data_IF_805402151460
#
_entry.id   IF_805402151460
#
_cell.length_a   1.000
_cell.length_b   1.000
_cell.length_c   1.000
_cell.angle_alpha   90.00
_cell.angle_beta   90.00
_cell.angle_gamma   90.00
#
_symmetry.space_group_name_H-M   'P 1'
#
loop_
_entity.id
_entity.type
_entity.pdbx_description
1 polymer ?
#
# COMPACT_ATOMS: atom_id res chain seq x y z
N UNK A 1 -21.16 18.91 8.84
CA UNK A 1 -20.97 17.15 8.43
C UNK A 1 -19.57 17.23 8.50
N UNK A 2 -18.64 16.14 9.17
CA UNK A 2 -17.51 15.83 9.12
C UNK A 2 -17.25 15.31 7.38
N UNK A 3 -16.32 15.98 6.49
CA UNK A 3 -16.27 15.22 5.81
C UNK A 3 -15.18 13.68 5.68
N UNK A 4 -14.68 13.82 6.52
CA UNK A 4 -13.29 13.36 7.08
C UNK A 4 -14.07 11.55 7.87
N UNK A 5 -15.01 11.85 8.23
CA UNK A 5 -15.88 11.05 9.06
C UNK A 5 -15.34 9.21 8.12
N UNK A 6 -14.99 8.24 8.86
CA UNK A 6 -15.06 7.15 8.21
C UNK A 6 -15.55 6.23 9.54
N UNK A 7 -16.31 6.63 10.85
CA UNK A 7 -16.69 5.59 11.73
C UNK A 7 -17.50 4.70 11.04
N UNK A 8 -17.45 3.22 11.48
CA UNK A 8 -18.60 2.00 11.30
C UNK A 8 -17.90 1.38 9.21
N UNK A 9 -17.32 2.61 8.83
CA UNK A 9 -16.87 2.14 7.41
C UNK A 9 -15.72 0.25 7.77
N UNK A 10 -15.79 -0.25 6.60
CA UNK A 10 -15.49 -1.71 7.13
C UNK A 10 -14.28 -1.71 5.55
N UNK A 11 -12.51 -1.45 6.48
CA UNK A 11 -11.43 -0.88 6.05
C UNK A 11 -10.85 -2.47 5.61
N UNK A 12 -10.51 -2.74 4.54
CA UNK A 12 -9.90 -3.47 4.10
C UNK A 12 -8.14 -3.21 4.25
N UNK A 13 -7.16 -4.42 4.58
CA UNK A 13 -5.75 -3.97 4.24
C UNK A 13 -5.07 -5.05 3.94
N UNK A 14 -4.11 -5.08 2.49
CA UNK A 14 -3.98 -6.25 2.52
C UNK A 14 -2.42 -6.04 2.90
N UNK A 15 -1.28 -6.81 3.56
CA UNK A 15 -0.36 -6.81 3.98
C UNK A 15 -0.34 -5.59 5.19
N UNK A 16 -1.53 -6.13 6.12
CA UNK A 16 -2.18 -4.54 7.02
C UNK A 16 -1.45 -5.17 8.03
N UNK A 17 -0.15 -5.66 8.58
CA UNK A 17 0.58 -6.06 9.41
C UNK A 17 2.43 -5.63 8.98
N UNK A 18 2.50 -5.10 8.19
CA UNK A 18 3.33 -4.22 7.86
C UNK A 18 3.93 -3.42 8.26
N UNK A 19 5.01 -2.52 8.01
CA UNK A 19 6.02 -1.28 8.31
C UNK A 19 4.66 -0.28 8.03
N UNK A 20 4.00 0.12 6.81
CA UNK A 20 3.33 0.99 6.42
C UNK A 20 2.06 0.58 6.52
N UNK A 21 1.23 -0.84 6.17
CA UNK A 21 0.19 -1.21 6.45
C UNK A 21 -0.30 -1.36 7.89
N UNK A 22 0.58 -1.76 8.75
CA UNK A 22 0.03 -1.88 9.94
C UNK A 22 -0.06 -0.44 11.01
N UNK A 23 0.56 0.52 10.52
CA UNK A 23 0.17 2.39 10.69
C UNK A 23 -0.67 2.45 10.53
N UNK A 24 -1.13 2.23 9.39
CA UNK A 24 -2.58 2.65 8.01
C UNK A 24 -3.37 2.03 8.70
N UNK A 25 -3.81 0.61 9.37
CA UNK A 25 -4.18 -0.27 10.01
C UNK A 25 -4.82 0.13 11.41
N UNK A 26 -3.52 0.58 12.19
CA UNK A 26 -3.98 1.01 13.37
C UNK A 26 -4.73 2.35 13.79
N UNK A 27 -4.22 3.40 12.87
CA UNK A 27 -4.69 5.01 12.34
C UNK A 27 -6.15 4.93 11.91
N UNK A 28 -6.75 3.81 11.06
CA UNK A 28 -7.69 3.76 10.74
C UNK A 28 -8.64 2.84 11.63
N UNK A 29 -8.42 2.39 12.30
CA UNK A 29 -9.28 1.62 13.30
C UNK A 29 -9.38 2.87 14.92
N UNK A 30 -8.67 3.67 14.97
CA UNK A 30 -8.46 4.67 15.81
C UNK A 30 -9.78 6.11 15.57
N UNK A 31 -9.63 6.09 14.03
CA UNK A 31 -10.89 6.85 13.50
C UNK A 31 -11.87 6.16 13.13
N UNK A 32 -12.71 5.36 13.85
CA UNK A 32 -13.65 4.38 13.98
C UNK A 32 -13.96 3.49 12.82
N UNK A 33 -12.86 3.16 11.94
CA UNK A 33 -13.54 2.10 10.92
C UNK A 33 -13.43 0.77 11.77
N UNK A 34 -13.86 -0.27 11.70
CA UNK A 34 -13.57 -1.73 11.71
C UNK A 34 -12.80 -2.66 10.33
N UNK A 35 -11.46 -2.81 10.80
CA UNK A 35 -10.25 -2.86 10.46
C UNK A 35 -10.27 -4.71 9.94
N UNK A 36 -10.13 -4.68 8.60
CA UNK A 36 -9.41 -5.99 8.11
C UNK A 36 -8.62 -6.49 8.44
N UNK A 37 -7.53 -6.36 8.48
CA UNK A 37 -5.93 -7.26 8.09
C UNK A 37 -6.08 -8.30 7.19
N UNK A 38 -5.41 -8.47 5.87
CA UNK A 38 -5.05 -9.52 5.34
C UNK A 38 -3.99 -10.24 5.18
N UNK A 39 -3.58 -11.31 5.04
CA UNK A 39 -2.32 -11.70 5.12
C UNK A 39 -1.74 -13.23 5.06
N UNK A 40 -0.40 -13.51 5.27
CA UNK A 40 -0.54 -14.91 5.12
C UNK A 40 -0.07 -15.62 6.74
N UNK A 41 0.01 -14.53 7.66
CA UNK A 41 0.03 -15.26 9.15
C UNK A 41 -0.23 -14.74 10.17
N UNK A 42 -1.11 -15.57 10.83
CA UNK A 42 -1.82 -14.51 11.87
C UNK A 42 -1.10 -14.45 13.20
N UNK A 43 -0.35 -15.09 13.41
CA UNK A 43 0.52 -15.08 14.21
C UNK A 43 1.50 -13.60 14.23
N UNK A 44 1.71 -13.17 13.05
CA UNK A 44 2.36 -11.69 12.75
C UNK A 44 1.13 -10.29 12.40
N UNK A 45 -0.04 -10.83 12.82
CA UNK A 45 -1.07 -9.82 12.95
C UNK A 45 -1.68 -10.02 14.13
N UNK A 46 -1.46 -10.88 15.09
CA UNK A 46 -2.04 -11.05 16.60
C UNK A 46 -1.71 -9.88 17.20
N UNK A 47 -0.33 -8.91 17.34
CA UNK A 47 0.19 -8.29 18.25
C UNK A 47 -1.00 -6.82 17.63
N UNK A 48 -1.01 -6.82 16.54
CA UNK A 48 -1.63 -5.57 16.01
C UNK A 48 -3.41 -5.91 16.14
N UNK A 49 -3.66 -7.00 15.78
CA UNK A 49 -5.16 -7.34 16.36
C UNK A 49 -5.27 -6.66 17.74
N UNK A 50 -4.88 -7.30 18.70
CA UNK A 50 -4.50 -7.10 19.89
C UNK A 50 -4.78 -5.62 20.33
N UNK A 51 -3.84 -5.06 20.09
CA UNK A 51 -4.09 -3.75 20.13
C UNK A 51 -4.63 -2.61 19.77
N UNK A 52 -5.34 -2.87 18.69
CA UNK A 52 -6.61 -2.45 18.26
C UNK A 52 -7.90 -3.10 19.22
N UNK A 53 -7.98 -3.92 19.68
CA UNK A 53 -9.20 -4.44 20.44
C UNK A 53 -8.69 -3.93 21.84
N UNK A 54 -7.63 -3.78 22.39
CA UNK A 54 -7.10 -3.09 24.01
C UNK A 54 -7.23 -1.33 23.98
N UNK A 55 -7.21 -0.93 22.57
CA UNK A 55 -7.82 0.44 22.32
C UNK A 55 -9.47 0.82 22.14
N UNK A 56 -10.38 -0.49 22.72
CA UNK A 56 -11.55 -0.42 22.25
C UNK A 56 -12.00 -0.50 20.48
N UNK A 57 -11.19 -0.41 19.94
CA UNK A 57 -11.24 -0.26 18.36
C UNK A 57 -11.83 -1.58 17.71
N UNK A 58 -12.60 -1.85 16.22
CA UNK A 58 -13.14 -2.78 15.83
C UNK A 58 -11.96 -3.45 14.63
N UNK A 59 -11.48 -4.68 14.94
CA UNK A 59 -10.56 -5.02 14.06
C UNK A 59 -10.33 -6.82 13.96
N UNK A 60 -10.35 -7.06 13.01
CA UNK A 60 -9.90 -8.64 12.80
C UNK A 60 -8.99 -9.30 11.45
N UNK A 61 -8.39 -10.27 11.68
CA UNK A 61 -7.59 -10.75 10.81
C UNK A 61 -8.09 -11.56 9.84
N UNK A 62 -8.15 -12.13 8.68
CA UNK A 62 -8.20 -13.05 7.61
C UNK A 62 -7.28 -13.55 6.74
N UNK A 63 -7.14 -14.64 7.10
CA UNK A 63 -5.61 -15.43 6.57
C UNK A 63 -5.94 -15.55 4.75
N UNK A 64 -5.28 -14.61 3.33
CA UNK A 64 -5.35 -15.28 2.64
C UNK A 64 -3.89 -14.40 2.33
N UNK A 65 -3.32 -15.26 0.94
CA UNK A 65 -2.69 -15.07 -0.06
C UNK A 65 -2.64 -14.14 -0.83
N UNK A 66 -2.39 -12.74 -1.17
CA UNK A 66 -2.68 -11.68 -2.32
C UNK A 66 -2.47 -12.71 -3.68
N UNK A 67 -1.21 -13.30 -3.51
CA UNK A 67 -1.09 -14.04 -5.35
C UNK A 67 -2.32 -15.34 -5.31
N UNK A 68 -2.88 -15.62 -4.28
CA UNK A 68 -3.65 -16.75 -4.52
C UNK A 68 -5.49 -16.65 -4.76
N UNK A 69 -5.88 -16.58 -5.62
CA UNK A 69 -6.90 -15.71 -5.92
C UNK A 69 -8.24 -16.25 -5.59
N UNK A 70 -8.35 -17.85 -5.23
CA UNK A 70 -9.27 -18.85 -4.08
C UNK A 70 -9.16 -18.30 -2.79
N UNK A 71 -7.93 -18.27 -2.37
CA UNK A 71 -7.85 -17.61 -0.77
C UNK A 71 -8.30 -16.27 -0.47
N UNK A 72 -8.54 -15.48 -2.20
CA UNK A 72 -9.15 -14.02 -1.64
C UNK A 72 -10.63 -13.87 -1.77
N UNK A 73 -11.12 -15.32 -2.51
CA UNK A 73 -12.33 -15.59 -2.68
C UNK A 73 -12.94 -15.88 -1.66
N UNK A 74 -12.13 -16.80 -1.14
CA UNK A 74 -12.85 -17.36 0.62
C UNK A 74 -12.74 -16.11 1.08
N UNK A 75 -11.74 -15.05 1.64
CA UNK A 75 -11.88 -14.12 2.88
C UNK A 75 -12.89 -12.58 2.45
N UNK A 76 -12.83 -12.64 1.17
CA UNK A 76 -14.02 -11.87 0.44
C UNK A 76 -15.64 -12.32 0.99
N UNK A 77 -15.69 -13.61 1.16
CA UNK A 77 -17.06 -14.46 1.57
C UNK A 77 -16.67 -14.22 3.44
N UNK A 78 -15.93 -14.59 3.97
CA UNK A 78 -15.48 -14.03 5.41
C UNK A 78 -16.20 -12.79 5.53
N UNK A 79 -15.63 -12.22 4.95
CA UNK A 79 -15.74 -10.52 4.80
C UNK A 79 -17.39 -10.07 4.85
N UNK A 80 -17.92 -10.45 3.54
CA UNK A 80 -18.71 -10.37 3.54
C UNK A 80 -19.92 -11.02 4.50
N UNK A 81 -19.57 -12.16 4.95
CA UNK A 81 -20.53 -13.36 6.17
C UNK A 81 -20.79 -11.72 7.39
N UNK A 82 -19.33 -11.68 7.44
CA UNK A 82 -19.38 -10.91 8.97
C UNK A 82 -19.34 -9.25 9.31
N UNK A 83 -18.90 -8.71 8.15
CA UNK A 83 -18.76 -7.34 8.19
C UNK A 83 -19.93 -6.70 7.27
N UNK A 84 -20.73 -7.37 6.49
CA UNK A 84 -21.60 -6.88 5.52
C UNK A 84 -21.63 -6.36 4.47
N UNK A 85 -20.07 -5.77 4.12
CA UNK A 85 -19.94 -4.74 2.95
C UNK A 85 -18.41 -4.49 3.14
N UNK A 86 -17.69 -3.74 2.05
CA UNK A 86 -16.62 -3.58 1.94
C UNK A 86 -16.39 -1.99 1.19
N UNK A 87 -15.98 -0.90 2.33
CA UNK A 87 -15.69 0.19 1.90
C UNK A 87 -14.70 1.05 1.52
N UNK A 88 -13.28 0.02 2.00
CA UNK A 88 -12.07 1.39 1.61
C UNK A 88 -11.34 -0.13 1.31
N UNK A 89 -10.66 -0.46 0.64
CA UNK A 89 -9.48 -1.33 0.16
C UNK A 89 -8.58 -0.74 -0.01
N UNK A 90 -7.44 -1.09 0.53
CA UNK A 90 -6.21 -0.46 0.71
C UNK A 90 -5.07 -1.73 0.31
N UNK A 91 -4.44 -1.83 -1.00
CA UNK A 91 -3.77 -2.46 -1.58
C UNK A 91 -1.93 -2.29 -1.26
N UNK A 92 -1.92 -2.84 0.16
CA UNK A 92 -0.47 -2.64 1.13
C UNK A 92 0.58 -3.54 1.17
N UNK A 93 0.30 -4.64 0.73
CA UNK A 93 0.79 -5.72 0.37
C UNK A 93 2.08 -5.92 -1.09
N UNK A 94 3.40 -6.09 -0.32
CA UNK A 94 4.25 -6.00 -1.80
C UNK A 94 5.54 -5.65 -0.94
N UNK A 95 6.82 -5.41 -1.96
CA UNK A 95 7.92 -4.97 -1.39
C UNK A 95 8.89 -5.90 -2.53
N UNK A 96 10.12 -5.23 -2.57
CA UNK A 96 11.05 -6.12 -2.80
C UNK A 96 11.72 -7.36 -2.49
N UNK A 97 12.07 -8.28 -3.51
CA UNK A 97 12.68 -9.40 -3.80
C UNK A 97 14.50 -9.38 -3.84
N UNK A 98 14.81 -10.18 -2.49
CA UNK A 98 16.53 -10.07 -2.20
C UNK A 98 17.05 -9.99 -3.23
N UNK A 99 16.82 -11.39 -3.99
CA UNK A 99 17.25 -11.87 -5.37
C UNK A 99 17.28 -10.72 -6.54
N UNK A 100 16.13 -9.84 -6.87
CA UNK A 100 15.96 -8.73 -7.44
C UNK A 100 16.08 -7.55 -7.34
N UNK A 101 17.57 -7.21 -6.36
CA UNK A 101 17.99 -6.36 -5.96
C UNK A 101 19.18 -6.44 -6.89
N UNK A 102 19.97 -5.66 -7.37
CA UNK A 102 21.27 -5.73 -8.00
C UNK A 102 21.77 -4.59 -7.28
N UNK A 103 23.66 -4.75 -6.91
CA UNK A 103 24.46 -4.47 -6.23
C UNK A 103 24.61 -3.60 -7.29
N UNK A 104 25.55 -2.12 -6.83
CA UNK A 104 25.68 -1.22 -7.20
C UNK A 104 26.96 -1.34 -8.97
N UNK A 105 27.75 -2.12 -8.61
CA UNK A 105 28.42 -2.91 -9.83
C UNK A 105 27.90 -4.25 -10.52
N UNK A 106 26.72 -4.31 -9.92
CA UNK A 106 26.28 -5.50 -10.59
C UNK A 106 25.34 -5.40 -12.29
N UNK A 107 25.27 -5.47 -13.33
CA UNK A 107 25.31 -5.66 -14.34
C UNK A 107 23.47 -6.58 -14.69
N UNK A 108 22.39 -5.27 -15.18
CA UNK A 108 21.09 -5.88 -15.37
C UNK A 108 20.96 -7.57 -15.76
N UNK A 109 22.11 -8.28 -16.41
CA UNK A 109 22.17 -8.92 -17.07
C UNK A 109 22.70 -10.55 -16.29
N UNK A 110 22.82 -10.28 -14.92
CA UNK A 110 22.96 -11.65 -13.76
C UNK A 110 21.66 -11.32 -12.78
N UNK A 111 20.78 -10.13 -13.30
CA UNK A 111 19.33 -10.56 -13.13
C UNK A 111 18.69 -11.90 -13.18
N UNK A 112 18.22 -12.96 -12.18
CA UNK A 112 17.85 -14.18 -12.96
C UNK A 112 16.02 -13.85 -12.70
N UNK A 113 16.06 -14.31 -14.18
CA UNK A 113 14.00 -14.24 -14.14
C UNK A 113 13.58 -14.46 -13.26
N UNK A 114 13.49 -15.61 -12.77
CA UNK A 114 12.48 -16.34 -11.80
C UNK A 114 12.87 -15.02 -10.32
N UNK A 115 13.57 -14.72 -9.91
CA UNK A 115 13.69 -13.43 -9.30
C UNK A 115 13.09 -12.18 -10.24
N UNK A 116 13.18 -12.11 -10.94
CA UNK A 116 12.11 -10.67 -11.52
C UNK A 116 10.99 -10.92 -11.71
N UNK A 117 10.03 -12.26 -12.20
CA UNK A 117 9.21 -12.84 -11.83
C UNK A 117 8.42 -12.54 -10.47
N UNK A 118 8.96 -12.87 -9.57
CA UNK A 118 8.10 -12.87 -8.04
C UNK A 118 8.25 -11.33 -7.55
N UNK A 119 9.12 -10.83 -7.92
CA UNK A 119 8.78 -9.46 -7.76
C UNK A 119 7.90 -8.77 -8.48
N UNK A 120 7.64 -8.82 -9.77
CA UNK A 120 6.67 -8.33 -10.52
C UNK A 120 5.34 -8.95 -10.20
N UNK A 121 5.34 -10.48 -9.74
CA UNK A 121 4.50 -11.05 -9.73
C UNK A 121 3.69 -10.17 -7.87
N UNK A 122 4.17 -10.32 -7.05
CA UNK A 122 4.12 -9.96 -5.47
C UNK A 122 3.72 -8.54 -5.77
N UNK A 123 4.44 -7.67 -6.39
CA UNK A 123 3.70 -5.91 -6.43
C UNK A 123 2.38 -5.89 -7.46
N UNK A 124 2.45 -6.38 -8.71
CA UNK A 124 1.58 -6.10 -9.41
C UNK A 124 0.23 -6.89 -9.28
N UNK A 125 0.51 -8.15 -9.52
CA UNK A 125 -0.42 -9.10 -9.36
C UNK A 125 -1.42 -9.20 -7.91
N UNK A 126 -0.54 -9.08 -6.88
CA UNK A 126 -0.86 -8.65 -5.46
C UNK A 126 -1.42 -7.18 -4.85
N UNK A 127 -1.96 -6.60 -6.28
CA UNK A 127 -2.99 -5.41 -6.33
C UNK A 127 -3.74 -5.78 -7.25
N UNK A 128 -3.52 -6.44 -8.55
CA UNK A 128 -4.43 -6.17 -9.20
C UNK A 128 -5.63 -7.21 -8.80
N UNK A 129 -4.92 -8.44 -8.14
CA UNK A 129 -6.13 -9.73 -8.06
C UNK A 129 -6.86 -8.98 -6.57
N UNK A 130 -6.40 -8.41 -5.58
CA UNK A 130 -7.15 -7.76 -4.53
C UNK A 130 -8.61 -7.10 -5.26
N UNK A 131 -7.98 -5.97 -5.94
CA UNK A 131 -9.09 -4.90 -7.18
C UNK A 131 -9.67 -5.99 -7.44
N UNK A 132 -9.75 -6.86 -8.09
CA UNK A 132 -10.66 -7.68 -9.07
C UNK A 132 -11.70 -8.51 -8.04
N UNK A 133 -11.23 -9.17 -6.87
CA UNK A 133 -11.65 -9.70 -6.29
C UNK A 133 -12.81 -9.20 -5.11
N UNK A 134 -11.98 -8.28 -4.50
CA UNK A 134 -13.09 -7.00 -3.23
C UNK A 134 -13.43 -6.55 -4.36
N UNK A 135 -13.05 -5.53 -5.53
CA UNK A 135 -13.83 -4.50 -5.80
C UNK A 135 -14.94 -4.78 -6.79
N UNK A 136 -15.10 -6.11 -7.46
CA UNK A 136 -16.18 -6.68 -7.63
C UNK A 136 -17.66 -6.58 -6.58
N UNK A 137 -17.13 -6.68 -5.03
CA UNK A 137 -18.35 -6.72 -4.15
C UNK A 137 -18.71 -5.30 -3.84
N UNK A 138 -17.07 -4.30 -4.00
CA UNK A 138 -17.93 -2.56 -3.72
C UNK A 138 -18.42 -2.08 -5.20
N UNK A 139 -17.97 -2.69 -6.50
CA UNK A 139 -19.04 -2.76 -7.40
C UNK A 139 -20.59 -2.88 -7.90
N UNK A 140 -20.51 -3.86 -6.72
CA UNK A 140 -22.06 -3.80 -6.91
C UNK A 140 -23.08 -3.36 -6.03
N UNK A 141 -22.19 -2.37 -5.10
CA UNK A 141 -22.93 -1.80 -3.92
C UNK A 141 -22.83 -0.05 -4.67
N UNK A 142 -21.54 -0.03 -5.59
CA UNK A 142 -21.53 1.36 -6.73
C UNK A 142 -20.97 2.10 -5.62
N UNK A 143 -20.63 1.31 -4.80
CA UNK A 143 -19.70 2.49 -3.91
C UNK A 143 -18.46 2.29 -3.26
N UNK A 144 -17.18 3.17 -2.94
CA UNK A 144 -16.27 2.92 -2.18
C UNK A 144 -14.96 3.23 -2.46
N UNK A 145 -13.82 3.36 -2.12
CA UNK A 145 -12.52 3.88 -1.79
C UNK A 145 -11.50 2.18 -1.96
N UNK A 146 -10.67 2.74 -3.28
CA UNK A 146 -9.33 1.83 -3.75
C UNK A 146 -8.43 2.22 -3.59
N UNK A 147 -7.48 2.26 -2.57
CA UNK A 147 -6.39 2.93 -2.78
C UNK A 147 -5.01 1.86 -2.94
N UNK A 148 -4.46 2.25 -3.76
CA UNK A 148 -3.12 1.35 -3.64
C UNK A 148 -1.84 1.89 -3.82
N UNK A 149 -1.05 1.37 -2.95
CA UNK A 149 0.12 1.72 -2.27
C UNK A 149 1.04 1.14 -3.79
N UNK A 150 1.54 2.59 -4.33
CA UNK A 150 2.54 2.82 -5.40
C UNK A 150 3.89 2.51 -4.95
N UNK A 151 4.46 3.54 -5.56
CA UNK A 151 6.12 4.08 -5.06
C UNK A 151 6.64 4.66 -5.63
N UNK A 152 7.46 5.97 -4.95
CA UNK A 152 8.16 7.32 -5.53
C UNK A 152 9.27 6.32 -7.02
N UNK A 153 9.43 5.04 -6.82
CA UNK A 153 10.07 3.98 -8.04
C UNK A 153 9.18 4.24 -9.21
N UNK A 154 8.19 4.56 -9.14
CA UNK A 154 7.39 4.43 -10.03
C UNK A 154 7.20 5.82 -11.07
N UNK A 155 7.62 6.62 -10.43
CA UNK A 155 7.79 8.24 -11.04
C UNK A 155 9.08 8.79 -11.34
N UNK A 156 10.22 8.43 -10.63
CA UNK A 156 11.48 8.22 -10.78
C UNK A 156 12.48 7.03 -10.83
N UNK A 157 13.36 7.12 -11.07
CA UNK A 157 14.45 6.27 -11.83
C UNK A 157 15.42 5.93 -10.19
N UNK A 158 15.35 4.63 -9.64
CA UNK A 158 15.80 4.31 -8.37
C UNK A 158 16.37 3.15 -9.30
N UNK A 159 18.25 3.16 -8.82
CA UNK A 159 18.67 2.62 -9.10
C UNK A 159 18.99 0.90 -7.90
N UNK A 160 19.17 -0.11 -8.46
CA UNK A 160 19.31 -1.44 -8.39
C UNK A 160 17.94 -2.17 -7.60
N UNK A 161 16.56 -1.34 -8.05
CA UNK A 161 15.48 -1.86 -7.86
C UNK A 161 14.67 -1.73 -9.41
N UNK A 162 15.01 -2.40 -10.28
CA UNK A 162 14.23 -2.42 -11.43
C UNK A 162 13.00 -3.46 -11.77
N UNK A 163 13.02 -4.31 -11.24
CA UNK A 163 11.30 -5.06 -11.12
C UNK A 163 10.42 -4.68 -10.84
N UNK A 164 10.77 -4.11 -9.37
CA UNK A 164 10.02 -3.62 -7.95
C UNK A 164 9.59 -1.73 -9.20
N UNK A 165 10.54 -1.07 -9.29
CA UNK A 165 10.29 -0.05 -10.30
C UNK A 165 9.12 0.09 -11.18
N UNK A 166 9.08 -1.10 -11.90
CA UNK A 166 8.64 -1.26 -13.24
C UNK A 166 7.04 -2.04 -12.64
N UNK A 167 6.91 -3.17 -11.79
CA UNK A 167 5.94 -3.72 -11.09
C UNK A 167 5.04 -2.07 -10.52
N UNK A 168 5.98 -1.28 -9.88
CA UNK A 168 4.98 0.12 -9.08
C UNK A 168 4.10 1.12 -9.76
N UNK A 169 5.40 1.18 -11.31
CA UNK A 169 4.60 2.18 -12.49
C UNK A 169 3.72 1.10 -13.43
N UNK A 170 3.70 -0.15 -13.45
CA UNK A 170 2.51 -0.74 -13.53
C UNK A 170 0.89 -0.11 -12.73
N UNK A 171 1.43 -0.84 -11.67
CA UNK A 171 0.11 -0.44 -10.56
C UNK A 171 -0.02 1.15 -10.84
N UNK A 172 0.58 2.35 -10.91
CA UNK A 172 0.46 3.01 -11.07
C UNK A 172 -0.79 3.55 -12.23
N UNK A 173 -0.20 2.90 -13.30
CA UNK A 173 -1.08 2.59 -15.03
C UNK A 173 -2.47 2.46 -14.61
N UNK A 174 -2.35 0.78 -14.11
CA UNK A 174 -3.02 0.16 -13.64
C UNK A 174 -4.51 0.71 -12.59
N UNK A 175 -3.72 1.62 -11.65
CA UNK A 175 -4.47 2.74 -10.66
C UNK A 175 -5.72 3.57 -11.57
N UNK A 176 -4.96 4.14 -12.67
CA UNK A 176 -6.04 5.39 -13.47
C UNK A 176 -6.79 4.31 -14.52
N UNK A 177 -6.15 3.08 -14.88
CA UNK A 177 -7.31 2.83 -15.66
C UNK A 177 -8.82 2.30 -15.23
N UNK A 178 -8.46 1.48 -13.93
CA UNK A 178 -9.50 0.78 -12.98
C UNK A 178 -10.33 2.09 -12.79
N UNK A 179 -9.98 3.32 -12.00
CA UNK A 179 -10.68 4.21 -11.76
C UNK A 179 -11.41 4.71 -13.22
N UNK A 180 -10.96 5.44 -14.38
CA UNK A 180 -11.90 5.29 -15.03
C UNK A 180 -12.93 4.46 -15.52
N UNK A 181 -12.33 2.72 -15.50
CA UNK A 181 -13.55 2.34 -15.74
C UNK A 181 -14.42 2.11 -14.82
N UNK A 182 -14.48 2.14 -13.46
CA UNK A 182 -15.04 1.85 -12.65
C UNK A 182 -15.84 3.28 -12.54
N UNK A 183 -15.74 4.63 -12.87
CA UNK A 183 -16.34 5.68 -12.53
C UNK A 183 -17.57 5.58 -14.16
N UNK A 184 -17.14 5.04 -15.20
CA UNK A 184 -18.00 5.30 -16.53
C UNK A 184 -19.08 4.27 -16.20
N UNK A 185 -18.63 2.81 -15.62
CA UNK A 185 -20.01 1.80 -15.09
C UNK A 185 -20.29 1.51 -14.30
N UNK A 186 -19.99 2.48 -13.13
CA UNK A 186 -20.53 2.20 -11.45
C UNK A 186 -20.67 3.73 -10.89
N UNK A 187 -20.66 4.20 -11.67
CA UNK A 187 -20.80 6.07 -11.33
C UNK A 187 -19.66 7.01 -10.49
N UNK A 188 -20.10 7.83 -9.63
CA UNK A 188 -18.83 8.54 -9.12
C UNK A 188 -18.94 8.47 -7.63
N UNK A 189 -19.20 7.34 -7.56
CA UNK A 189 -18.74 6.99 -5.95
C UNK A 189 -18.09 6.13 -5.61
N UNK A 190 -17.97 5.20 -6.60
CA UNK A 190 -16.67 4.10 -6.26
C UNK A 190 -15.37 4.66 -7.08
N UNK A 191 -14.22 5.25 -6.24
CA UNK A 191 -12.97 5.56 -6.31
C UNK A 191 -11.65 4.73 -6.72
N UNK A 192 -11.11 5.02 -7.48
CA UNK A 192 -9.53 4.27 -7.16
C UNK A 192 -8.55 5.42 -7.59
N UNK A 193 -7.79 5.53 -6.22
CA UNK A 193 -6.42 6.24 -6.39
C UNK A 193 -5.25 5.54 -5.73
N UNK A 194 -3.93 5.90 -5.88
CA UNK A 194 -2.59 5.76 -5.21
C UNK A 194 -1.97 6.22 -4.85
N UNK A 195 -1.29 5.91 -3.55
CA UNK A 195 -0.34 6.60 -2.72
C UNK A 195 1.44 6.44 -3.17
N UNK A 196 1.77 7.15 -3.71
CA UNK A 196 3.51 7.31 -3.92
C UNK A 196 5.12 7.39 -3.03
N UNK A 197 4.72 6.59 -1.85
CA UNK A 197 5.77 6.90 -0.64
C UNK A 197 6.84 7.09 -0.82
N UNK A 198 7.50 7.96 -0.72
CA UNK A 198 8.96 7.80 -0.72
C UNK A 198 10.15 6.81 0.07
N UNK A 199 10.92 7.55 1.06
CA UNK A 199 12.07 6.81 1.86
C UNK A 199 11.06 6.42 3.41
N UNK A 200 10.41 5.84 3.50
CA UNK A 200 10.23 5.49 5.16
C UNK A 200 11.03 4.30 5.73
N UNK A 201 11.63 4.65 6.68
CA UNK A 201 12.00 3.23 7.72
C UNK A 201 11.38 2.59 8.20
N UNK A 202 11.71 1.03 7.20
CA UNK A 202 10.45 -0.04 7.76
C UNK A 202 11.51 -1.08 8.16
N UNK A 203 11.01 -1.98 8.53
CA UNK A 203 11.97 -3.44 9.06
C UNK A 203 12.75 -4.00 7.63
N UNK A 204 11.78 -3.90 6.20
CA UNK A 204 12.56 -4.31 5.44
C UNK A 204 14.02 -4.08 4.65
N UNK A 205 13.87 -2.39 5.17
CA UNK A 205 14.91 -1.86 4.27
C UNK A 205 16.04 -0.89 5.28
N UNK A 206 15.22 -1.31 6.79
CA UNK A 206 16.47 -0.81 8.23
C UNK A 206 17.74 -0.75 7.89
N UNK A 207 18.31 -2.62 7.86
CA UNK A 207 19.60 -2.51 7.12
C UNK A 207 19.92 -2.05 5.54
N UNK A 208 19.47 -1.48 5.12
CA UNK A 208 20.00 -0.77 3.82
C UNK A 208 20.37 0.44 4.05
N UNK A 209 19.03 0.99 5.23
CA UNK A 209 19.80 2.33 5.34
C UNK A 209 20.43 2.57 6.95
N UNK A 210 20.44 1.86 8.02
CA UNK A 210 20.80 2.48 8.89
C UNK A 210 22.20 0.91 9.12
N UNK A 211 23.38 1.75 9.61
CA UNK A 211 24.32 0.85 10.09
C UNK A 211 24.24 -0.11 11.63
N UNK A 212 24.58 -1.02 11.67
CA UNK A 212 24.47 -1.91 12.89
C UNK A 212 24.37 -0.93 13.76
N UNK A 213 25.44 0.12 14.32
CA UNK A 213 25.73 1.55 15.14
C UNK A 213 24.79 2.43 15.28
N UNK A 214 23.84 2.35 14.43
CA UNK A 214 22.55 3.69 14.17
C UNK A 214 22.95 4.73 13.52
N UNK A 215 24.09 4.74 12.72
CA UNK A 215 24.61 5.62 12.19
C UNK A 215 23.74 5.36 10.50
N UNK A 216 24.00 6.20 9.74
CA UNK A 216 23.42 6.29 8.50
C UNK A 216 23.93 6.05 7.19
N UNK A 217 23.37 4.87 6.34
CA UNK A 217 24.85 4.55 5.35
C UNK A 217 24.86 5.18 4.22
N UNK A 218 25.94 5.35 3.40
CA UNK A 218 26.17 5.83 2.19
C UNK A 218 24.95 6.16 1.49
N UNK A 219 24.00 5.40 1.12
CA UNK A 219 22.92 5.38 0.83
C UNK A 219 21.97 6.27 1.18
N UNK A 220 22.01 6.10 2.23
CA UNK A 220 20.96 7.24 3.42
C UNK A 220 21.64 8.49 2.84
N UNK A 221 22.76 8.76 2.69
CA UNK A 221 22.96 10.25 2.74
C UNK A 221 22.62 10.61 1.45
N UNK A 222 22.96 9.89 0.34
CA UNK A 222 22.82 10.07 -0.98
C UNK A 222 20.98 10.01 -1.03
N UNK A 223 20.51 9.58 -0.42
CA UNK A 223 18.50 9.78 -0.17
C UNK A 223 18.54 11.06 0.10
N UNK A 224 18.76 11.33 1.45
CA UNK A 224 18.54 12.60 1.94
C UNK A 224 19.43 13.99 1.62
N UNK A 225 20.28 13.95 0.60
CA UNK A 225 20.92 15.06 -0.11
C UNK A 225 19.43 14.80 -1.16
N UNK A 226 18.88 13.75 -1.59
CA UNK A 226 18.21 14.44 -2.85
C UNK A 226 16.64 14.62 -2.13
N UNK A 227 16.25 14.44 -1.00
CA UNK A 227 15.11 14.76 -0.55
C UNK A 227 15.26 16.49 0.26
N UNK A 228 14.28 16.92 -0.28
CA UNK A 228 14.25 19.09 0.32
C UNK A 228 13.81 18.68 1.86
N UNK A 229 13.12 18.00 2.50
CA UNK A 229 13.04 17.67 3.50
C UNK A 229 13.99 16.97 4.56
N UNK A 230 15.04 16.67 3.84
CA UNK A 230 16.60 16.18 4.84
C UNK A 230 16.11 15.13 5.44
N UNK A 231 14.89 14.25 5.38
CA UNK A 231 15.15 13.65 6.45
C UNK A 231 13.60 12.05 5.80
N UNK A 232 14.06 10.68 6.29
CA UNK A 232 13.30 10.14 5.89
C UNK A 232 11.92 10.25 6.74
N UNK A 233 10.79 10.16 6.09
CA UNK A 233 9.29 10.02 6.49
C UNK A 233 9.33 8.93 7.81
N UNK A 234 8.19 9.43 8.61
CA UNK A 234 7.72 8.44 9.38
C UNK A 234 6.29 7.88 9.09
N UNK A 235 6.32 6.33 9.38
CA UNK A 235 5.49 5.99 8.74
C UNK A 235 3.84 6.42 9.09
N UNK A 236 3.43 7.20 10.38
CA UNK A 236 2.49 7.94 10.37
C UNK A 236 1.70 9.36 9.64
N UNK A 237 2.75 9.85 8.65
CA UNK A 237 3.02 10.44 7.76
C UNK A 237 2.22 10.37 5.99
N UNK A 238 1.81 9.27 6.32
CA UNK A 238 0.99 8.40 5.45
C UNK A 238 -0.72 8.36 5.51
N UNK A 239 -0.50 8.23 7.17
CA UNK A 239 -1.74 8.44 7.34
C UNK A 239 -3.25 8.78 6.88
N UNK A 240 -2.69 10.66 7.50
CA UNK A 240 -3.83 11.60 6.80
C UNK A 240 -4.20 11.97 5.49
N UNK A 241 -3.25 11.28 4.26
CA UNK A 241 -3.53 11.42 2.94
C UNK A 241 -4.29 10.12 2.59
N UNK A 242 -3.97 8.83 3.25
CA UNK A 242 -4.82 6.94 3.33
C UNK A 242 -6.31 7.73 3.67
N UNK A 243 -6.54 8.55 4.86
CA UNK A 243 -7.84 9.25 5.68
C UNK A 243 -8.81 9.79 4.43
N UNK A 244 -7.94 10.80 4.32
CA UNK A 244 -8.64 11.84 2.91
C UNK A 244 -9.14 11.17 1.82
N UNK A 245 -8.35 10.26 1.26
CA UNK A 245 -8.58 8.78 0.57
C UNK A 245 -9.94 7.96 0.77
N UNK A 246 -9.80 7.52 1.83
CA UNK A 246 -10.61 6.68 2.32
C UNK A 246 -12.24 7.31 2.31
N UNK A 247 -12.10 8.63 2.70
CA UNK A 247 -13.38 9.08 3.73
C UNK A 247 -13.84 10.54 2.02
N UNK A 248 -14.97 10.91 2.37
CA UNK A 248 -15.86 11.92 1.68
C UNK A 248 -15.53 13.21 1.18
N UNK A 249 -14.09 13.53 2.29
CA UNK A 249 -13.72 14.94 1.77
C UNK A 249 -12.56 14.32 0.54
N UNK A 250 -12.53 13.07 -0.05
CA UNK A 250 -12.18 13.28 -1.54
C UNK A 250 -12.83 12.48 -2.97
N UNK A 251 -14.38 12.97 -2.32
CA UNK A 251 -15.39 12.33 -3.05
C UNK A 251 -15.35 13.05 -4.89
N UNK A 252 -14.52 13.89 -4.78
CA UNK A 252 -14.04 14.48 -6.64
C UNK A 252 -12.85 13.74 -6.54
N UNK A 253 -11.89 13.16 -5.98
CA UNK A 253 -10.67 12.67 -6.30
C UNK A 253 -10.97 11.21 -6.74
N UNK A 254 -10.44 10.64 -8.30
CA UNK A 254 -10.16 9.59 -8.53
C UNK A 254 -8.95 9.50 -9.50
N UNK A 255 -8.71 8.36 -9.66
CA UNK A 255 -7.14 8.42 -10.84
C UNK A 255 -6.12 9.20 -10.39
N UNK A 256 -5.77 9.72 -9.16
CA UNK A 256 -4.49 10.49 -8.81
C UNK A 256 -3.44 9.48 -8.16
N UNK A 257 -2.34 9.74 -8.31
CA UNK A 257 -1.13 9.31 -8.10
C UNK A 257 -0.38 10.30 -6.97
N UNK A 258 -0.22 10.18 -5.97
CA UNK A 258 0.33 11.26 -4.60
C UNK A 258 1.43 10.78 -4.68
N UNK A 259 2.28 11.44 -4.38
CA UNK A 259 3.65 11.48 -3.65
C UNK A 259 3.50 11.64 -2.89
N UNK A 260 4.46 11.00 -1.34
CA UNK A 260 4.65 11.41 -0.32
C UNK A 260 6.05 10.99 0.13
N UNK A 261 7.07 11.95 -0.01
CA UNK A 261 7.96 11.44 -0.60
C UNK A 261 9.40 12.89 -0.10
N UNK A 262 8.83 13.85 0.91
CA UNK A 262 9.56 14.94 1.21
C UNK A 262 10.42 15.68 -0.05
N UNK A 263 9.28 16.12 -0.85
CA UNK A 263 9.70 16.48 -1.93
C UNK A 263 11.04 15.97 -3.31
N UNK A 264 11.40 14.03 -3.13
CA UNK A 264 12.37 13.82 -3.80
C UNK A 264 12.35 13.90 -5.23
N UNK A 265 10.79 13.47 -5.42
CA UNK A 265 10.96 13.32 -7.01
C UNK A 265 10.87 14.94 -7.87
N UNK A 266 10.10 15.50 -6.99
CA UNK A 266 10.28 16.85 -7.59
C UNK A 266 11.50 18.04 -7.79
N UNK A 267 12.51 16.94 -6.68
CA UNK A 267 14.07 17.74 -6.70
C UNK A 267 15.09 17.55 -8.43
N UNK A 268 15.17 18.61 -8.68
CA UNK A 268 16.36 18.53 -9.79
C UNK A 268 17.73 18.01 -9.80
N UNK A 269 18.43 18.36 -7.97
CA UNK A 269 19.37 18.07 -7.71
C UNK A 269 20.45 19.48 -7.69
N UNK A 270 19.15 21.09 -8.19
CA UNK A 270 20.25 22.15 -8.19
C UNK A 270 18.98 23.06 -8.07
#
# INVERSE_FOLDING_TARGET
MNLFNIEGKVALITGGYGALGGSISLYLSQQGAEVVIIGRSEEKAAPLINKIKEEGNKGYFVQADVMNVEDLRKAKDIILERSKRIDILINAAGGNVPGATLRDDQPIFDMKIEDWDKVINLNMNGTVYPCLVFGEAMAAEKKGSIINVSSMAALSVLTRVVGYSSAKAAITNFTKWLANDFAQKYGDKLRVNAVAPGFFIGEQNRNVLINPDGSLTERSHKILNNTPMGRFGDLSELNGYIHYLASDASSFVTATVLPIDGGFIAYSGV
#
